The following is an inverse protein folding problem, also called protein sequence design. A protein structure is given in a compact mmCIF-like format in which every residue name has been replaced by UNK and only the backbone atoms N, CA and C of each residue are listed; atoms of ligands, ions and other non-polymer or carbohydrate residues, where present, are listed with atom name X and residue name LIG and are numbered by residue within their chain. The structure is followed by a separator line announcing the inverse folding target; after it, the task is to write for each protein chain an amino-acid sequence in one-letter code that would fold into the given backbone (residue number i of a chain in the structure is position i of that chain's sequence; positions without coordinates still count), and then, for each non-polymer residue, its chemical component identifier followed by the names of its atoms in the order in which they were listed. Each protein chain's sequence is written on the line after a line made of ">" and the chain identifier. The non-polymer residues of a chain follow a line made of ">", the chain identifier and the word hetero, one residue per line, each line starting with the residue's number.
data_IF_823741489075
#
_entry.id   IF_823741489075
#
_cell.length_a   1.000
_cell.length_b   1.000
_cell.length_c   1.000
_cell.angle_alpha   90.00
_cell.angle_beta   90.00
_cell.angle_gamma   90.00
#
_symmetry.space_group_name_H-M   'P 1'
#
loop_
_entity.id
_entity.type
_entity.pdbx_description
1 polymer ?
#
# COMPACT_ATOMS: atom_id res chain seq x y z
N UNK A 1 -16.88 3.35 -2.70
CA UNK A 1 -15.97 2.73 -3.46
C UNK A 1 -15.46 3.51 -4.58
N UNK A 2 -14.49 3.09 -4.77
CA UNK A 2 -13.87 3.47 -6.21
C UNK A 2 -14.28 2.80 -7.01
N UNK A 3 -14.86 3.36 -8.45
CA UNK A 3 -14.71 2.73 -9.81
C UNK A 3 -13.21 1.96 -10.19
N UNK A 4 -13.74 0.81 -10.63
CA UNK A 4 -12.60 0.25 -11.20
C UNK A 4 -11.14 1.12 -12.18
N UNK A 5 -12.35 1.47 -12.66
CA UNK A 5 -11.33 2.72 -14.03
C UNK A 5 -10.76 3.72 -13.01
N UNK A 6 -10.84 3.80 -12.17
CA UNK A 6 -10.76 5.54 -11.52
C UNK A 6 -9.16 5.56 -10.85
N UNK A 7 -8.78 7.02 -11.01
CA UNK A 7 -7.38 7.48 -10.69
C UNK A 7 -6.98 7.10 -9.46
N UNK A 8 -8.15 6.71 -7.90
CA UNK A 8 -7.94 6.01 -6.84
C UNK A 8 -7.59 5.21 -6.65
N UNK A 9 -8.48 4.16 -7.44
CA UNK A 9 -7.83 3.07 -7.43
C UNK A 9 -6.46 2.34 -8.16
N UNK A 10 -6.37 3.08 -9.28
CA UNK A 10 -5.06 2.94 -9.76
C UNK A 10 -3.63 3.44 -8.79
N UNK A 11 -3.91 4.64 -8.14
CA UNK A 11 -2.84 5.06 -7.16
C UNK A 11 -2.58 3.87 -5.68
N UNK A 12 -3.73 3.13 -5.26
CA UNK A 12 -4.17 2.23 -4.77
C UNK A 12 -3.20 0.99 -4.88
N UNK A 13 -3.50 0.48 -6.77
CA UNK A 13 -2.81 -0.44 -6.94
C UNK A 13 -1.34 -0.01 -7.17
N UNK A 14 -0.68 0.91 -7.49
CA UNK A 14 0.64 1.33 -7.73
C UNK A 14 1.23 1.05 -6.77
N UNK A 15 0.67 1.46 -5.39
CA UNK A 15 1.46 1.49 -3.95
C UNK A 15 1.52 -0.03 -3.71
N UNK A 16 0.77 -1.05 -4.15
CA UNK A 16 0.67 -2.53 -3.91
C UNK A 16 1.55 -3.19 -5.11
N UNK A 17 1.64 -2.60 -6.19
CA UNK A 17 2.86 -3.33 -7.03
C UNK A 17 3.95 -2.72 -6.60
N UNK A 18 4.60 -1.16 -6.77
CA UNK A 18 5.38 -1.11 -6.60
C UNK A 18 6.75 -1.36 -4.99
N UNK A 19 5.23 -1.51 -4.30
CA UNK A 19 5.76 -2.01 -2.86
C UNK A 19 6.42 -3.46 -2.59
N UNK A 20 5.51 -4.21 -3.32
CA UNK A 20 4.82 -5.44 -2.80
C UNK A 20 4.85 -6.20 -3.81
N UNK A 21 4.83 -6.28 -5.17
CA UNK A 21 4.82 -7.00 -6.30
C UNK A 21 5.67 -8.81 -6.01
N UNK A 22 6.87 -8.33 -5.78
CA UNK A 22 7.53 -9.91 -5.45
C UNK A 22 7.30 -10.50 -3.95
N UNK A 23 6.01 -9.98 -3.39
CA UNK A 23 5.56 -10.48 -2.10
C UNK A 23 4.65 -11.55 -2.29
N UNK A 24 4.39 -12.10 -1.29
CA UNK A 24 3.89 -13.33 -1.29
C UNK A 24 2.12 -12.58 -1.52
N UNK A 25 0.93 -13.07 -1.73
CA UNK A 25 -0.24 -12.41 -1.58
C UNK A 25 -0.94 -11.53 -0.33
N UNK A 26 -0.36 -12.43 0.71
CA UNK A 26 -0.68 -12.17 1.90
C UNK A 26 0.11 -10.79 2.48
N UNK A 27 1.19 -10.48 2.13
CA UNK A 27 2.13 -9.77 2.25
C UNK A 27 1.51 -8.02 1.28
N UNK A 28 1.21 -8.35 -0.01
CA UNK A 28 0.60 -7.57 -0.82
C UNK A 28 -0.58 -6.61 -0.58
N UNK A 29 -1.51 -7.72 0.45
CA UNK A 29 -2.58 -7.37 0.86
C UNK A 29 -2.66 -6.61 2.33
N UNK A 30 -1.91 -6.68 3.10
CA UNK A 30 -0.89 -6.11 4.16
C UNK A 30 -0.08 -4.60 3.71
N UNK A 31 0.48 -4.47 2.76
CA UNK A 31 0.35 -3.50 2.00
C UNK A 31 -0.82 -2.66 1.28
N UNK A 32 -1.43 -3.17 0.72
CA UNK A 32 -3.14 -2.22 0.67
C UNK A 32 -3.69 -1.93 1.59
N UNK A 33 -3.57 -2.56 2.67
CA UNK A 33 -4.38 -1.90 4.18
C UNK A 33 -3.46 -0.84 4.81
N UNK A 34 -2.22 -0.97 4.76
CA UNK A 34 -1.42 0.05 5.22
C UNK A 34 -1.86 1.67 4.40
N UNK A 35 -1.64 1.59 3.19
CA UNK A 35 -2.25 2.80 2.24
C UNK A 35 -3.74 2.56 2.50
N UNK A 36 -4.62 1.99 2.61
CA UNK A 36 -6.31 2.28 2.74
C UNK A 36 -6.12 2.89 4.53
N UNK A 37 -5.27 2.39 5.37
CA UNK A 37 -5.96 3.08 6.92
C UNK A 37 -4.87 4.36 6.86
N UNK A 38 -3.90 4.64 5.91
CA UNK A 38 -3.64 6.25 6.15
C UNK A 38 -4.34 7.15 5.35
N UNK A 39 -5.33 6.39 3.86
CA UNK A 39 -6.25 7.57 3.63
C UNK A 39 -7.05 7.71 4.83
N UNK A 40 -7.64 6.67 5.42
CA UNK A 40 -8.58 6.35 6.69
C UNK A 40 -7.90 7.11 7.90
N UNK A 41 -7.19 7.33 7.82
CA UNK A 41 -6.73 8.19 9.34
C UNK A 41 -7.02 9.08 9.80
N UNK A 42 -8.33 9.99 9.49
CA UNK A 42 -8.65 11.55 9.69
C UNK A 42 -7.67 11.76 9.74
N UNK A 43 -7.22 12.85 9.13
CA UNK A 43 -6.21 13.61 8.73
C UNK A 43 -4.20 13.35 8.99
N UNK A 44 -4.85 12.76 10.00
CA UNK A 44 -2.89 12.17 9.82
C UNK A 44 -2.09 11.96 8.64
N UNK A 45 -2.90 11.36 7.71
CA UNK A 45 -2.50 11.13 6.17
C UNK A 45 -2.99 12.49 5.13
N UNK A 46 -2.70 12.35 3.95
CA UNK A 46 -4.31 13.07 3.17
C UNK A 46 -4.79 11.95 3.55
N UNK A 47 -6.48 12.31 2.95
CA UNK A 47 -7.41 11.19 2.61
C UNK A 47 -7.78 10.67 1.41
N UNK A 48 -6.93 10.23 0.98
CA UNK A 48 -7.10 9.61 -1.01
C UNK A 48 -6.42 8.78 -0.95
N UNK A 49 -5.98 7.63 -1.63
CA UNK A 49 -5.50 6.98 -1.97
C UNK A 49 -4.07 7.18 -2.87
N UNK A 50 -4.18 8.20 -3.59
CA UNK A 50 -3.91 9.22 -4.73
C UNK A 50 -2.82 10.33 -3.53
N UNK A 51 -3.41 11.06 -2.87
CA UNK A 51 -2.87 11.83 -1.62
C UNK A 51 -2.17 10.89 -0.91
N UNK A 52 -2.10 9.97 -0.02
CA UNK A 52 -1.17 9.17 0.44
C UNK A 52 -0.37 8.34 -0.57
N UNK A 53 0.02 8.30 -1.44
CA UNK A 53 0.89 7.48 -2.78
C UNK A 53 1.82 8.54 -2.81
N UNK A 54 1.09 10.03 -3.10
CA UNK A 54 1.95 10.73 -3.83
C UNK A 54 2.41 11.71 -3.04
N UNK A 55 2.07 11.34 -2.04
CA UNK A 55 3.00 12.17 -0.66
C UNK A 55 4.65 12.53 -0.87
N UNK A 56 4.88 13.37 -1.12
CA UNK A 56 6.18 13.82 -0.83
C UNK A 56 7.18 13.15 -0.11
N UNK A 57 8.15 12.46 -0.41
CA UNK A 57 8.86 11.85 0.69
C UNK A 57 8.75 10.56 1.03
N UNK A 58 7.29 10.36 0.93
CA UNK A 58 6.97 8.97 1.63
C UNK A 58 7.42 7.16 0.98
N UNK A 59 7.14 7.33 -0.65
CA UNK A 59 6.81 6.37 -1.36
C UNK A 59 8.73 6.70 -2.47
N UNK A 60 9.62 5.23 -2.43
CA UNK A 60 11.27 5.65 -3.02
C UNK A 60 10.55 6.06 -4.88
N UNK A 61 9.70 5.02 -5.27
CA UNK A 61 9.44 5.30 -6.71
C UNK A 61 8.55 6.24 -6.68
N UNK A 62 8.37 6.80 -6.11
CA UNK A 62 7.37 8.44 -6.70
C UNK A 62 8.43 9.66 -6.71
N UNK A 63 8.45 10.14 -7.90
CA UNK A 63 8.63 11.21 -8.22
C UNK A 63 7.92 12.14 -9.27
N UNK A 64 8.26 13.26 -9.19
CA UNK A 64 7.55 14.48 -9.40
C UNK A 64 6.22 14.34 -9.42
N UNK A 65 4.95 13.97 -8.60
CA UNK A 65 4.03 13.54 -8.47
C UNK A 65 3.90 12.61 -9.25
N UNK A 66 4.73 11.13 -9.88
CA UNK A 66 3.86 9.96 -10.32
C UNK A 66 4.76 9.49 -10.28
N UNK A 67 4.52 7.92 -10.97
CA UNK A 67 5.50 6.83 -10.71
C UNK A 67 5.87 6.06 -12.26
N UNK A 68 6.45 4.96 -11.78
CA UNK A 68 7.35 4.66 -13.64
C UNK A 68 6.20 3.99 -14.07
N UNK A 69 6.50 3.94 -15.14
CA UNK A 69 5.74 2.97 -16.41
C UNK A 69 5.37 1.89 -15.91
N UNK A 70 4.55 1.19 -16.02
CA UNK A 70 3.78 -0.08 -15.33
C UNK A 70 3.33 -0.80 -16.93
N UNK A 71 3.92 -2.37 -17.30
CA UNK A 71 3.27 -3.21 -18.10
C UNK A 71 1.56 -3.72 -17.52
N UNK A 72 0.60 -2.74 -17.44
CA UNK A 72 -0.44 -2.82 -17.70
C UNK A 72 -1.16 -4.50 -17.80
N UNK A 73 -0.11 -4.93 -18.78
CA UNK A 73 -1.02 -6.19 -19.28
C UNK A 73 -0.38 -7.61 -18.43
N UNK A 74 1.25 -7.25 -17.65
CA UNK A 74 1.14 -7.85 -16.45
C UNK A 74 0.64 -7.90 -15.92
N UNK A 75 0.91 -9.74 -15.08
CA UNK A 75 0.27 -10.44 -14.18
C UNK A 75 0.90 -9.96 -12.66
N UNK A 76 1.64 -9.35 -12.73
CA UNK A 76 1.78 -8.82 -11.09
C UNK A 76 0.60 -7.55 -11.16
N UNK A 77 0.96 -6.61 -12.58
CA UNK A 77 0.33 -5.57 -12.25
C UNK A 77 -1.33 -5.76 -12.27
N UNK A 78 -1.94 -6.72 -13.18
CA UNK A 78 -3.29 -7.54 -12.96
C UNK A 78 -3.94 -7.92 -11.40
N UNK A 79 -2.95 -8.58 -11.03
CA UNK A 79 -2.81 -8.71 -9.00
C UNK A 79 -2.72 -7.77 -8.41
N UNK A 80 -1.74 -6.65 -8.50
CA UNK A 80 -1.79 -5.29 -7.68
C UNK A 80 -3.18 -4.92 -8.12
N UNK A 81 -3.97 -4.90 -8.89
CA UNK A 81 -5.08 -3.96 -9.12
C UNK A 81 -6.43 -4.68 -8.51
N UNK A 82 -6.30 -6.28 -8.71
CA UNK A 82 -7.50 -7.24 -7.87
C UNK A 82 -7.18 -6.84 -6.66
N UNK A 83 -5.94 -6.83 -5.91
CA UNK A 83 -5.90 -6.54 -4.06
C UNK A 83 -6.56 -5.62 -3.97
N UNK A 84 -5.89 -4.26 -4.96
CA UNK A 84 -6.58 -2.84 -4.63
C UNK A 84 -7.80 -2.90 -4.64
N UNK A 85 -8.71 -3.94 -5.28
CA UNK A 85 -10.34 -3.55 -5.23
C UNK A 85 -10.54 -4.37 -4.32
N UNK A 86 -9.93 -5.56 -3.52
CA UNK A 86 -10.42 -5.84 -2.72
C UNK A 86 -10.29 -5.46 -1.10
N UNK A 87 -8.84 -4.52 -1.14
CA UNK A 87 -9.10 -3.79 0.32
C UNK A 87 -10.09 -2.64 0.26
N UNK A 88 -10.08 -1.99 -1.27
CA UNK A 88 -11.22 -0.75 -1.26
C UNK A 88 -12.70 -1.36 -0.93
N UNK A 89 -12.89 -2.43 -1.03
CA UNK A 89 -14.30 -3.32 -0.81
C UNK A 89 -14.32 -3.58 0.04
N UNK A 90 -13.83 -3.75 1.17
CA UNK A 90 -12.93 -4.12 2.42
C UNK A 90 -13.69 -5.93 2.81
N UNK A 91 -13.45 -6.12 1.38
CA UNK A 91 -13.34 -7.87 1.28
C UNK A 91 -12.66 -9.10 2.13
N UNK A 92 -11.50 -8.18 2.72
CA UNK A 92 -10.52 -8.89 3.33
C UNK A 92 -10.17 -8.57 4.91
N UNK A 93 -10.19 -9.27 5.97
CA UNK A 93 -9.64 -8.51 7.08
C UNK A 93 -8.64 -8.54 7.46
N UNK A 94 -7.93 -7.27 7.72
CA UNK A 94 -6.40 -6.80 7.68
C UNK A 94 -5.87 -7.75 8.71
N UNK A 95 -4.93 -8.16 8.49
CA UNK A 95 -3.95 -9.21 9.31
C UNK A 95 -2.99 -7.91 10.09
N UNK A 96 -3.32 -6.57 9.65
CA UNK A 96 -2.42 -5.98 10.39
C UNK A 96 -3.09 -4.62 11.00
N UNK A 97 -4.00 -5.14 10.62
CA UNK A 97 -5.22 -3.73 11.88
C UNK A 97 -5.13 -2.53 11.69
N UNK A 98 -4.62 -1.57 12.43
CA UNK A 98 -4.49 -0.75 11.63
C UNK A 98 -3.20 -0.07 11.31
N UNK A 99 -1.92 -0.94 11.42
CA UNK A 99 -0.82 -0.53 10.92
C UNK A 99 -0.93 0.91 9.75
N UNK A 100 -0.14 2.01 10.48
CA UNK A 100 0.32 3.10 9.43
C UNK A 100 1.52 2.69 8.88
N UNK A 101 2.73 1.74 9.05
CA UNK A 101 3.94 2.14 8.66
C UNK A 101 4.10 0.88 8.28
N UNK A 102 5.72 0.47 7.36
CA UNK A 102 6.15 -0.40 7.37
C UNK A 102 7.55 -0.36 6.59
N UNK A 103 8.02 -1.61 7.02
CA UNK A 103 9.61 -1.44 6.35
C UNK A 103 9.89 -2.75 6.02
N UNK A 104 11.29 -2.87 5.13
CA UNK A 104 12.12 -4.23 4.79
C UNK A 104 12.36 -4.95 6.12
N UNK A 105 12.16 -6.51 6.25
CA UNK A 105 13.06 -7.17 7.23
C UNK A 105 14.59 -6.52 7.35
N UNK A 106 15.31 -6.49 5.95
CA UNK A 106 16.70 -6.15 5.57
C UNK A 106 17.16 -4.52 6.06
N UNK A 107 16.06 -3.82 6.30
CA UNK A 107 16.06 -2.45 7.30
C UNK A 107 16.05 -2.68 8.86
N UNK A 108 16.94 -1.94 9.59
CA UNK A 108 16.44 -1.78 10.69
C UNK A 108 16.16 0.20 11.24
N UNK A 109 15.40 0.40 11.27
CA UNK A 109 14.96 1.86 11.39
C UNK A 109 14.92 1.59 12.92
N UNK A 110 15.50 2.65 13.71
CA UNK A 110 14.90 2.94 14.55
C UNK A 110 13.97 3.21 15.38
N UNK A 111 12.61 3.33 14.56
CA UNK A 111 11.26 3.80 15.13
C UNK A 111 10.79 3.70 16.34
N UNK A 112 10.08 4.56 17.40
CA UNK A 112 9.60 3.95 18.59
C UNK A 112 7.83 4.10 18.04
N UNK A 113 8.05 2.85 17.26
CA UNK A 113 6.49 2.91 17.30
C UNK A 113 5.80 1.62 17.60
N UNK A 114 5.21 1.08 17.83
CA UNK A 114 4.23 -0.09 18.25
C UNK A 114 4.23 -1.32 17.44
N UNK A 115 5.24 -2.02 17.04
CA UNK A 115 4.77 -3.11 16.45
C UNK A 115 3.57 -3.76 16.14
N UNK A 116 2.74 -3.97 15.15
CA UNK A 116 2.28 -4.92 14.99
C UNK A 116 2.27 -6.42 14.61
N UNK A 117 3.10 -6.86 13.56
CA UNK A 117 4.06 -7.91 13.13
C UNK A 117 4.05 -7.63 11.90
N UNK A 118 4.48 -8.89 11.46
CA UNK A 118 5.56 -9.22 9.79
C UNK A 118 4.73 -10.12 9.59
N UNK A 119 4.61 -9.65 7.86
CA UNK A 119 4.13 -10.37 6.58
C UNK A 119 4.80 -10.36 5.68
N UNK A 120 5.48 -11.33 5.39
CA UNK A 120 6.43 -11.63 4.25
C UNK A 120 7.66 -11.23 4.66
N UNK A 121 8.20 -10.51 3.97
CA UNK A 121 9.38 -9.49 3.96
C UNK A 121 9.55 -8.38 4.51
N UNK A 122 8.22 -7.43 5.27
CA UNK A 122 8.14 -6.68 5.61
C UNK A 122 7.71 -6.57 7.32
N UNK A 123 7.42 -5.28 7.59
CA UNK A 123 7.39 -5.45 9.36
C UNK A 123 6.52 -4.25 9.65
N UNK A 124 5.24 -4.61 10.18
CA UNK A 124 4.10 -3.37 10.54
C UNK A 124 4.28 -2.55 11.78
N UNK A 125 3.60 -1.21 11.66
CA UNK A 125 3.82 -0.69 12.64
C UNK A 125 2.60 0.46 12.67
N UNK A 126 2.38 0.72 13.86
CA UNK A 126 0.89 1.38 14.25
C UNK A 126 1.41 2.99 15.14
#
# INVERSE_FOLDING_TARGET
>A
ASDPGSRELECLAAGVYFESKSEPLAGQLAVGHVIANRANSKGRFPSSYCGVLLQRGQFSFVRGGRWPAVNRSSMQWKNAVAIARIVDQDLHDSTVGKALFFHAKRVSPRWRLTRVGAVGNHVFYR
#
